data_IF_216361789728
#
_entry.id   IF_216361789728
#
_cell.length_a   1.000
_cell.length_b   1.000
_cell.length_c   1.000
_cell.angle_alpha   90.00
_cell.angle_beta   90.00
_cell.angle_gamma   90.00
#
_symmetry.space_group_name_H-M   'P 1'
#
loop_
_entity.id
_entity.type
_entity.pdbx_description
1 polymer ?
#
# COMPACT_ATOMS: atom_id res chain seq x y z
N UNK A 1 10.81 23.03 -28.26
CA UNK A 1 9.96 21.57 -27.44
C UNK A 1 10.87 21.35 -25.89
N UNK A 2 9.99 21.81 -25.47
CA UNK A 2 10.53 21.48 -23.99
C UNK A 2 10.07 21.76 -22.37
N UNK A 3 8.30 21.43 -22.52
CA UNK A 3 7.86 21.04 -21.50
C UNK A 3 7.00 19.90 -21.60
N UNK A 4 7.84 18.81 -20.90
CA UNK A 4 7.81 17.57 -20.57
C UNK A 4 8.39 17.26 -18.97
N UNK A 5 9.03 18.10 -18.12
CA UNK A 5 9.77 17.76 -16.65
C UNK A 5 8.78 17.22 -15.80
N UNK A 6 7.66 18.20 -15.51
CA UNK A 6 7.01 18.33 -14.31
C UNK A 6 5.59 16.86 -14.55
N UNK A 7 5.59 16.66 -15.61
CA UNK A 7 4.78 15.24 -15.62
C UNK A 7 5.42 14.37 -15.27
N UNK A 8 6.52 13.96 -16.01
CA UNK A 8 7.19 13.03 -15.53
C UNK A 8 7.70 12.86 -14.00
N UNK A 9 8.37 13.77 -13.55
CA UNK A 9 8.47 13.69 -11.70
C UNK A 9 7.15 13.41 -11.07
N UNK A 10 5.99 13.97 -11.78
CA UNK A 10 4.72 13.47 -10.82
C UNK A 10 4.11 12.33 -10.89
N UNK A 11 4.42 11.80 -12.16
CA UNK A 11 4.14 10.53 -12.81
C UNK A 11 5.05 9.37 -11.83
N UNK A 12 6.53 9.82 -11.72
CA UNK A 12 7.41 8.65 -11.27
C UNK A 12 7.23 9.18 -9.64
N UNK A 13 6.82 9.99 -9.04
CA UNK A 13 6.31 10.11 -7.53
C UNK A 13 5.01 9.33 -7.69
N UNK A 14 3.90 9.02 -8.32
CA UNK A 14 2.92 8.43 -8.16
C UNK A 14 3.24 7.36 -8.04
N UNK A 15 4.28 6.63 -8.98
CA UNK A 15 4.84 5.21 -9.47
C UNK A 15 5.44 5.00 -7.44
N UNK A 16 6.15 5.73 -7.63
CA UNK A 16 7.24 5.76 -6.02
C UNK A 16 6.06 5.11 -4.66
N UNK A 17 4.84 6.35 -4.52
CA UNK A 17 4.12 6.07 -3.63
C UNK A 17 3.26 4.37 -3.92
N UNK A 18 3.04 3.83 -5.26
CA UNK A 18 2.59 2.48 -4.94
C UNK A 18 3.51 1.70 -4.49
N UNK A 19 4.58 1.89 -4.83
CA UNK A 19 5.38 0.38 -4.93
C UNK A 19 5.72 1.03 -3.28
N UNK A 20 5.72 1.85 -2.83
CA UNK A 20 6.53 2.20 -0.63
C UNK A 20 5.13 1.02 -0.36
N UNK A 21 3.79 1.18 -1.02
CA UNK A 21 2.62 0.96 -0.53
C UNK A 21 2.08 -0.65 -0.27
N UNK A 22 2.72 -1.09 -1.32
CA UNK A 22 3.19 -2.29 -2.16
C UNK A 22 3.70 -2.98 -1.06
N UNK A 23 4.92 -2.35 -0.58
CA UNK A 23 6.47 -3.18 0.30
C UNK A 23 5.86 -2.82 1.62
N UNK A 24 4.83 -2.09 2.06
CA UNK A 24 4.50 -1.84 3.81
C UNK A 24 3.49 -3.23 3.63
N UNK A 25 2.28 -3.09 2.63
CA UNK A 25 1.25 -4.99 3.11
C UNK A 25 2.27 -6.16 2.87
N UNK A 26 3.07 -5.94 2.07
CA UNK A 26 4.15 -7.34 2.22
C UNK A 26 5.05 -7.91 3.05
N UNK A 27 5.83 -6.90 4.04
CA UNK A 27 5.88 -6.32 5.22
C UNK A 27 5.15 -6.75 6.46
N UNK A 28 3.95 -6.92 6.66
CA UNK A 28 3.14 -7.61 6.87
C UNK A 28 2.84 -9.11 6.90
N UNK A 29 2.79 -9.48 5.98
CA UNK A 29 3.09 -10.44 5.13
C UNK A 29 4.29 -11.50 5.98
N UNK A 30 5.22 -11.05 5.66
CA UNK A 30 6.50 -11.47 6.49
C UNK A 30 6.86 -11.69 7.12
N UNK A 31 6.18 -10.88 7.99
CA UNK A 31 6.05 -10.57 9.59
C UNK A 31 5.13 -11.90 10.48
N UNK A 32 4.17 -11.96 9.69
CA UNK A 32 3.03 -13.05 9.56
C UNK A 32 3.40 -14.23 9.34
N UNK A 33 4.17 -14.45 8.41
CA UNK A 33 5.01 -16.00 8.10
C UNK A 33 5.91 -16.44 8.86
N UNK A 34 6.26 -15.29 9.32
CA UNK A 34 7.49 -15.64 10.77
C UNK A 34 7.00 -15.77 11.91
N UNK A 35 5.73 -15.04 12.46
CA UNK A 35 4.69 -15.48 13.54
C UNK A 35 4.71 -16.85 13.44
N UNK A 36 4.09 -16.83 12.01
CA UNK A 36 3.38 -18.53 11.86
C UNK A 36 4.87 -19.74 12.05
N UNK A 37 5.97 -19.33 11.81
CA UNK A 37 7.30 -19.64 11.91
C UNK A 37 7.71 -20.10 13.21
N UNK A 38 7.78 -18.84 14.02
CA UNK A 38 7.77 -19.29 15.27
C UNK A 38 6.80 -20.14 16.46
N UNK A 39 5.77 -20.27 15.74
CA UNK A 39 4.40 -20.68 16.53
C UNK A 39 4.58 -22.14 16.37
N UNK A 40 5.46 -22.68 15.21
CA UNK A 40 5.44 -24.15 14.69
C UNK A 40 6.53 -24.46 16.11
N UNK A 41 7.68 -23.79 16.66
CA UNK A 41 8.74 -24.27 16.90
C UNK A 41 8.73 -23.97 18.63
N UNK A 42 7.54 -23.29 19.09
CA UNK A 42 7.34 -23.09 20.50
C UNK A 42 7.08 -24.09 21.63
N UNK A 43 7.68 -24.35 22.43
CA UNK A 43 7.40 -25.40 23.32
C UNK A 43 5.92 -24.80 23.97
N UNK A 44 5.62 -23.72 24.57
CA UNK A 44 4.74 -23.18 25.60
C UNK A 44 3.41 -22.73 24.37
N UNK A 45 2.58 -23.76 24.29
CA UNK A 45 1.30 -23.90 23.84
C UNK A 45 0.36 -22.18 24.13
N UNK A 46 0.44 -21.70 25.07
CA UNK A 46 -0.02 -20.52 25.03
C UNK A 46 0.62 -19.35 24.03
N UNK A 47 2.09 -19.22 24.27
CA UNK A 47 2.78 -18.57 23.61
C UNK A 47 2.48 -18.76 22.36
N UNK A 48 2.58 -19.93 21.66
CA UNK A 48 2.16 -20.59 20.24
C UNK A 48 0.91 -19.94 19.94
N UNK A 49 0.14 -20.08 20.67
CA UNK A 49 -1.62 -19.74 20.33
C UNK A 49 -1.57 -18.05 20.21
N UNK A 50 -1.05 -17.39 21.02
CA UNK A 50 -0.36 -15.74 20.69
C UNK A 50 0.18 -15.47 19.94
N UNK A 51 1.24 -15.83 19.11
CA UNK A 51 2.13 -16.40 17.88
C UNK A 51 0.54 -16.40 16.38
N UNK A 52 0.04 -17.49 16.66
CA UNK A 52 -0.77 -17.68 15.47
C UNK A 52 -1.53 -16.55 15.29
N UNK A 53 -2.34 -16.05 16.62
CA UNK A 53 -2.92 -14.72 16.34
C UNK A 53 -2.76 -13.43 16.04
N UNK A 54 -1.37 -13.13 16.47
CA UNK A 54 -0.83 -12.44 15.91
C UNK A 54 -0.29 -12.38 14.78
N UNK A 55 0.04 -13.76 14.08
CA UNK A 55 0.08 -13.85 12.43
C UNK A 55 -1.20 -14.01 11.73
N UNK A 56 -2.36 -14.09 12.05
CA UNK A 56 -3.33 -13.69 11.56
C UNK A 56 -4.18 -11.76 11.64
N UNK A 57 -3.47 -11.76 12.57
CA UNK A 57 -3.23 -9.90 12.58
C UNK A 57 -2.61 -9.45 11.52
N UNK A 58 -1.16 -9.53 11.24
CA UNK A 58 -0.18 -8.97 10.48
C UNK A 58 -1.06 -9.34 8.86
N UNK A 59 -1.75 -10.41 9.01
CA UNK A 59 -2.48 -10.71 7.45
C UNK A 59 -3.64 -9.98 7.33
N UNK A 60 -4.66 -9.86 8.35
CA UNK A 60 -5.92 -8.42 8.66
C UNK A 60 -5.46 -7.02 8.13
N UNK A 61 -4.22 -6.89 8.55
CA UNK A 61 -3.60 -5.84 8.58
C UNK A 61 -2.89 -5.27 7.14
N UNK A 62 -2.30 -6.17 6.47
CA UNK A 62 -2.34 -6.16 4.74
C UNK A 62 -3.21 -6.23 4.04
N UNK A 63 -4.31 -6.68 4.46
CA UNK A 63 -5.86 -6.43 3.77
C UNK A 63 -6.32 -5.21 3.88
N UNK A 64 -6.08 -4.55 5.14
CA UNK A 64 -6.61 -2.92 5.44
C UNK A 64 -5.60 -2.12 4.88
N UNK A 65 -4.25 -2.21 4.98
CA UNK A 65 -3.96 -1.50 4.55
C UNK A 65 -3.30 -1.14 2.26
N UNK A 66 -3.37 -2.71 1.75
CA UNK A 66 -3.72 -2.70 0.65
C UNK A 66 -4.71 -1.74 0.03
N UNK A 67 -6.22 -1.62 0.89
CA UNK A 67 -7.19 -1.40 1.11
C UNK A 67 -7.03 0.14 0.71
N UNK A 68 -6.48 0.86 1.82
CA UNK A 68 -6.57 2.23 2.04
C UNK A 68 -5.19 2.65 1.12
N UNK A 69 -4.43 2.28 0.53
CA UNK A 69 -3.39 2.67 -0.78
C UNK A 69 -4.63 2.69 -1.75
N UNK A 70 -5.44 1.67 -2.44
CA UNK A 70 -6.18 1.76 -3.32
C UNK A 70 -6.85 2.94 -3.38
N UNK A 71 -7.77 2.97 -2.16
CA UNK A 71 -8.57 4.25 -2.34
C UNK A 71 -7.77 5.64 -2.20
N UNK A 72 -6.67 6.06 -1.63
CA UNK A 72 -5.86 6.66 -2.16
C UNK A 72 -5.79 7.21 -2.91
N UNK A 73 -4.82 6.11 -3.98
CA UNK A 73 -4.78 5.99 -5.33
C UNK A 73 -6.13 6.52 -6.18
N UNK A 74 -7.24 5.88 -6.33
CA UNK A 74 -8.75 6.26 -6.54
C UNK A 74 -8.91 7.90 -6.34
N UNK A 75 -8.60 8.63 -5.04
CA UNK A 75 -9.08 9.58 -4.83
C UNK A 75 -7.86 10.68 -5.28
N UNK A 76 -6.91 10.78 -5.64
CA UNK A 76 -5.51 11.32 -5.89
C UNK A 76 -6.30 11.35 -7.74
N UNK A 77 -6.32 10.21 -8.51
CA UNK A 77 -6.80 10.18 -9.77
C UNK A 77 -7.89 10.50 -10.16
N UNK A 78 -9.02 10.39 -9.27
CA UNK A 78 -10.10 11.09 -9.50
C UNK A 78 -10.19 12.55 -9.53
N UNK A 79 -9.26 12.81 -8.88
CA UNK A 79 -9.19 14.49 -8.50
C UNK A 79 -8.34 15.26 -9.40
N UNK A 80 -6.55 14.54 -9.19
CA UNK A 80 -6.14 15.08 -10.69
C UNK A 80 -6.94 15.23 -12.27
N UNK A 81 -7.61 14.44 -12.42
CA UNK A 81 -8.64 13.95 -14.07
C UNK A 81 -9.62 15.06 -14.02
N UNK A 82 -9.81 15.39 -12.85
CA UNK A 82 -11.08 16.68 -12.62
C UNK A 82 -10.14 17.86 -12.71
N UNK A 83 -9.58 18.63 -12.57
CA UNK A 83 -8.70 19.52 -12.67
C UNK A 83 -8.10 19.51 -14.33
N UNK A 84 -7.46 18.33 -14.89
CA UNK A 84 -7.11 18.46 -16.45
C UNK A 84 -8.01 18.64 -17.49
N UNK A 85 -9.18 18.04 -16.64
CA UNK A 85 -10.24 18.27 -17.58
C UNK A 85 -10.84 19.98 -17.59
N UNK A 86 -11.27 20.60 -16.21
CA UNK A 86 -10.84 22.05 -15.69
C UNK A 86 -9.74 22.94 -16.58
N UNK A 87 -8.82 22.46 -16.63
CA UNK A 87 -7.59 23.28 -17.05
C UNK A 87 -7.46 23.29 -18.85
N UNK A 88 -8.39 21.70 -19.28
CA UNK A 88 -8.70 22.40 -20.64
C UNK A 88 -9.67 22.99 -21.48
N UNK A 89 -11.02 22.87 -20.47
CA UNK A 89 -11.72 23.76 -20.90
C UNK A 89 -11.33 25.20 -20.94
N UNK A 90 -10.53 25.66 -19.69
CA UNK A 90 -10.49 27.40 -19.59
C UNK A 90 -9.20 27.31 -20.79
N UNK A 91 -8.49 26.20 -21.89
CA UNK A 91 -7.73 27.20 -22.77
C UNK A 91 -8.90 27.60 -24.12
N UNK A 92 -9.89 27.18 -23.65
CA UNK A 92 -10.75 27.50 -25.07
C UNK A 92 -11.10 28.82 -25.26
#
# INVERSE_FOLDING_TARGET
MSGRPKLFWRRMRGFEWQENEKDVAETYAKIGDCLERMARVEPDKLLARTEVRASDGMHKLKKVEARSANDEELKLTDTLTYFTRDTQAAKV
#
